data_IF_345592380972
#
_entry.id   IF_345592380972
#
_cell.length_a   1.000
_cell.length_b   1.000
_cell.length_c   1.000
_cell.angle_alpha   90.00
_cell.angle_beta   90.00
_cell.angle_gamma   90.00
#
_symmetry.space_group_name_H-M   'P 1'
#
loop_
_entity.id
_entity.type
_entity.pdbx_description
1 polymer ?
#
# COMPACT_ATOMS: atom_id res chain seq x y z
N UNK A 1 -6.29 34.83 -14.17
CA UNK A 1 -6.66 34.51 -13.10
C UNK A 1 -7.63 33.58 -12.79
N UNK A 2 -8.62 34.30 -12.86
CA UNK A 2 -10.31 33.45 -12.86
C UNK A 2 -10.10 32.46 -13.83
N UNK A 3 -9.89 32.04 -14.67
CA UNK A 3 -10.03 30.97 -15.57
C UNK A 3 -9.02 29.76 -14.79
N UNK A 4 -8.24 29.75 -14.69
CA UNK A 4 -7.10 29.10 -13.74
C UNK A 4 -7.81 28.55 -12.38
N UNK A 5 -8.56 29.71 -11.95
CA UNK A 5 -8.88 29.27 -10.46
C UNK A 5 -10.05 27.97 -10.60
N UNK A 6 -10.82 28.18 -11.98
CA UNK A 6 -12.06 27.51 -12.25
C UNK A 6 -11.55 26.11 -12.90
N UNK A 7 -10.80 26.14 -13.49
CA UNK A 7 -9.82 24.83 -14.16
C UNK A 7 -9.42 24.08 -12.74
N UNK A 8 -8.66 24.43 -11.78
CA UNK A 8 -7.99 23.75 -10.54
C UNK A 8 -8.77 23.66 -9.51
N UNK A 9 -9.88 24.80 -9.23
CA UNK A 9 -10.61 24.52 -7.96
C UNK A 9 -11.70 23.60 -7.89
N UNK A 10 -11.60 22.69 -6.81
CA UNK A 10 -12.85 21.36 -6.38
C UNK A 10 -13.02 21.85 -5.05
N UNK A 11 -14.36 21.43 -5.04
CA UNK A 11 -14.77 20.80 -3.91
C UNK A 11 -14.44 19.76 -2.85
N UNK A 12 -14.13 19.64 -1.80
CA UNK A 12 -14.00 18.00 -1.58
C UNK A 12 -14.95 17.24 -1.34
N UNK A 13 -15.13 16.09 -1.72
CA UNK A 13 -15.61 14.84 -1.68
C UNK A 13 -15.61 13.91 -0.67
N UNK A 14 -16.29 13.48 0.48
CA UNK A 14 -16.81 12.19 1.00
C UNK A 14 -16.31 11.24 0.38
N UNK A 15 -15.81 10.23 0.72
CA UNK A 15 -16.05 8.65 0.27
C UNK A 15 -17.92 8.32 0.41
N UNK A 16 -17.98 7.50 -1.16
CA UNK A 16 -19.39 7.26 -0.43
C UNK A 16 -19.67 5.80 -1.58
N UNK A 17 -20.54 5.02 -0.86
CA UNK A 17 -20.87 3.90 -1.51
C UNK A 17 -22.74 3.97 -2.22
N UNK A 18 -22.50 3.70 -3.27
CA UNK A 18 -23.74 3.44 -4.01
C UNK A 18 -24.24 1.93 -3.86
N UNK A 19 -25.48 1.49 -4.12
CA UNK A 19 -26.21 0.54 -4.15
C UNK A 19 -26.60 -0.22 -5.43
N UNK A 20 -26.79 -1.26 -6.09
CA UNK A 20 -27.34 -1.45 -7.18
C UNK A 20 -26.83 -1.33 -8.08
N UNK A 21 -25.38 -1.20 -8.94
CA UNK A 21 -24.69 -2.81 -8.49
C UNK A 21 -23.95 -2.05 -6.93
N UNK A 22 -23.16 -2.67 -6.33
CA UNK A 22 -22.65 -1.71 -5.27
C UNK A 22 -20.96 -1.17 -5.73
N UNK A 23 -20.76 0.27 -5.99
CA UNK A 23 -19.87 1.04 -6.13
C UNK A 23 -19.28 1.94 -4.96
N UNK A 24 -17.73 1.54 -5.30
CA UNK A 24 -17.66 2.58 -4.28
C UNK A 24 -16.68 3.93 -4.84
N UNK A 25 -17.19 4.92 -4.39
CA UNK A 25 -16.82 6.15 -4.79
C UNK A 25 -15.72 7.26 -3.65
N UNK A 26 -14.24 6.86 -4.49
CA UNK A 26 -12.96 7.12 -3.41
C UNK A 26 -13.77 9.05 -2.90
N UNK A 27 -13.16 9.28 -1.87
CA UNK A 27 -13.04 10.79 -1.91
C UNK A 27 -12.08 11.85 -2.80
N UNK A 28 -12.51 12.75 -3.02
CA UNK A 28 -11.94 13.75 -3.28
C UNK A 28 -11.54 14.90 -2.40
N UNK A 29 -10.14 15.45 -2.48
CA UNK A 29 -9.54 16.56 -1.47
C UNK A 29 -9.59 17.98 -2.49
N UNK A 30 -10.23 18.63 -1.95
CA UNK A 30 -10.99 20.05 -2.48
C UNK A 30 -9.22 20.76 -2.34
N UNK A 31 -9.73 21.64 -3.53
CA UNK A 31 -8.53 22.65 -4.07
C UNK A 31 -9.05 23.99 -4.01
N UNK A 32 -8.15 24.79 -4.08
CA UNK A 32 -8.75 26.07 -4.09
C UNK A 32 -6.81 26.83 -3.80
N UNK A 33 -7.13 28.12 -4.20
CA UNK A 33 -6.03 29.18 -4.20
C UNK A 33 -6.11 29.11 -2.26
N UNK A 34 -4.95 29.44 -1.80
CA UNK A 34 -4.67 30.07 -0.39
C UNK A 34 -4.69 31.69 -0.38
N UNK A 35 -4.84 32.12 -1.60
CA UNK A 35 -5.14 33.38 -1.73
C UNK A 35 -6.37 33.65 -2.56
N UNK A 36 -6.34 35.35 -2.55
CA UNK A 36 -7.83 35.37 -3.20
C UNK A 36 -7.35 35.59 -4.76
N UNK A 37 -8.43 35.39 -5.84
CA UNK A 37 -8.06 35.57 -7.40
C UNK A 37 -7.18 36.79 -7.79
N UNK A 38 -8.09 38.21 -6.90
CA UNK A 38 -7.61 39.14 -7.14
C UNK A 38 -5.94 39.31 -6.57
N UNK A 39 -5.44 38.84 -5.23
CA UNK A 39 -4.13 39.14 -5.26
C UNK A 39 -3.06 38.09 -6.03
N UNK A 40 -3.85 36.87 -6.44
CA UNK A 40 -3.37 35.75 -7.73
C UNK A 40 -2.44 36.75 -8.72
N UNK A 41 -3.34 37.35 -8.80
CA UNK A 41 -3.53 38.17 -10.60
C UNK A 41 -2.75 39.40 -10.74
N UNK A 42 -2.52 40.05 -9.05
CA UNK A 42 -1.53 41.04 -9.04
C UNK A 42 0.12 40.23 -9.19
N UNK A 43 0.09 39.05 -8.76
CA UNK A 43 1.15 38.50 -9.18
C UNK A 43 1.68 38.16 -10.62
N UNK A 44 1.06 38.66 -11.16
CA UNK A 44 1.07 38.68 -12.96
C UNK A 44 1.76 39.78 -13.09
N UNK A 45 1.40 40.91 -12.53
CA UNK A 45 1.63 42.35 -13.00
C UNK A 45 3.37 42.59 -12.56
N UNK A 46 4.12 41.65 -12.01
CA UNK A 46 5.62 41.56 -11.35
C UNK A 46 5.90 41.13 -12.71
N UNK A 47 7.47 41.78 -13.34
CA UNK A 47 7.94 41.51 -14.28
C UNK A 47 9.19 40.15 -13.93
N UNK A 48 8.04 38.21 -14.22
CA UNK A 48 8.62 37.74 -13.53
C UNK A 48 8.78 36.13 -14.92
N UNK A 49 9.35 35.66 -15.10
CA UNK A 49 9.30 34.27 -15.74
C UNK A 49 8.68 33.10 -15.58
N UNK A 50 8.57 33.08 -14.20
CA UNK A 50 7.45 31.58 -13.73
C UNK A 50 6.89 32.75 -12.29
N UNK A 51 5.22 32.33 -12.24
CA UNK A 51 4.49 32.88 -10.99
C UNK A 51 4.32 31.17 -10.30
N UNK A 52 4.21 31.38 -9.28
CA UNK A 52 4.03 30.89 -8.04
C UNK A 52 2.81 31.10 -7.72
N UNK A 53 1.44 30.44 -7.52
CA UNK A 53 0.16 30.49 -6.57
C UNK A 53 0.23 29.40 -5.71
N UNK A 54 -0.23 29.97 -4.28
CA UNK A 54 0.14 29.06 -3.60
C UNK A 54 -1.45 28.24 -3.14
N UNK A 55 -1.16 26.82 -2.90
CA UNK A 55 -2.95 26.22 -3.14
C UNK A 55 -2.73 25.96 -1.73
N UNK A 56 -4.33 26.05 -1.19
CA UNK A 56 -4.75 25.59 0.30
C UNK A 56 -5.32 23.92 -0.80
N UNK A 57 -5.32 22.71 0.09
CA UNK A 57 -5.50 21.52 -0.04
C UNK A 57 -7.01 21.36 1.19
N UNK A 58 -7.95 21.12 1.28
CA UNK A 58 -9.27 20.81 2.04
C UNK A 58 -9.32 19.58 2.17
N UNK A 59 -8.97 18.61 3.01
CA UNK A 59 -9.45 17.46 2.54
C UNK A 59 -10.44 16.83 2.91
N UNK A 60 -11.25 15.83 2.48
CA UNK A 60 -12.62 15.06 2.67
C UNK A 60 -12.34 14.73 3.96
N UNK A 61 -13.75 14.66 4.97
CA UNK A 61 -14.07 14.47 5.88
C UNK A 61 -14.06 12.93 5.68
N UNK A 62 -14.42 12.17 4.76
CA UNK A 62 -14.47 10.95 5.11
C UNK A 62 -13.84 9.76 3.94
N UNK A 63 -13.08 9.37 4.15
CA UNK A 63 -12.25 8.42 3.09
C UNK A 63 -12.62 7.50 3.12
N UNK A 64 -11.90 6.60 2.00
CA UNK A 64 -12.34 5.01 1.42
C UNK A 64 -12.24 4.25 2.76
N UNK A 65 -11.39 4.66 3.79
CA UNK A 65 -10.81 3.83 4.63
C UNK A 65 -11.85 3.97 5.83
N UNK A 66 -12.72 5.17 6.02
CA UNK A 66 -13.64 5.33 6.56
C UNK A 66 -15.25 4.31 6.55
N UNK A 67 -15.13 3.82 5.02
CA UNK A 67 -16.60 3.17 4.62
C UNK A 67 -16.42 2.03 5.04
N UNK A 68 -15.64 1.40 5.86
CA UNK A 68 -15.38 -0.28 6.60
C UNK A 68 -15.31 -0.85 5.47
N UNK A 69 -16.22 -2.15 6.44
CA UNK A 69 -15.99 -3.33 5.31
C UNK A 69 -17.07 -3.53 3.93
N UNK A 70 -18.00 -2.52 4.20
CA UNK A 70 -18.72 -2.25 3.09
C UNK A 70 -18.07 -2.15 1.73
N UNK A 71 -17.07 -1.46 1.85
CA UNK A 71 -16.43 -0.91 0.77
C UNK A 71 -15.66 -2.15 0.09
N UNK A 72 -15.10 -3.26 0.67
CA UNK A 72 -14.24 -3.87 0.54
C UNK A 72 -15.00 -5.99 0.83
N UNK A 73 -15.85 -6.16 0.18
CA UNK A 73 -17.28 -7.43 0.92
C UNK A 73 -16.62 -8.82 0.57
N UNK A 74 -15.59 -8.47 -0.78
CA UNK A 74 -14.70 -10.20 -1.36
C UNK A 74 -14.29 -10.25 -1.07
N UNK A 75 -13.82 -11.27 -0.81
CA UNK A 75 -12.22 -12.11 -0.79
C UNK A 75 -12.01 -12.47 -2.20
N UNK A 76 -10.85 -11.94 -3.23
CA UNK A 76 -10.74 -11.52 -4.49
C UNK A 76 -9.04 -12.50 -3.84
N UNK A 77 -8.52 -12.49 -3.12
CA UNK A 77 -7.65 -13.54 -3.10
C UNK A 77 -6.86 -13.86 -1.47
N UNK A 78 -6.48 -14.54 -1.17
CA UNK A 78 -5.75 -15.34 0.54
C UNK A 78 -4.61 -15.77 -0.17
N UNK A 79 -3.70 -15.88 0.84
CA UNK A 79 -2.44 -16.91 1.24
C UNK A 79 -2.43 -16.78 2.59
N UNK A 80 -1.92 -18.21 3.02
CA UNK A 80 -1.50 -18.53 4.32
C UNK A 80 0.09 -19.03 4.37
N UNK A 81 1.17 -18.47 4.89
CA UNK A 81 2.42 -19.18 5.61
C UNK A 81 2.48 -19.68 7.09
N UNK A 82 3.20 -20.68 7.26
CA UNK A 82 3.79 -21.02 8.65
C UNK A 82 4.88 -20.34 9.22
N UNK A 83 5.34 -20.09 10.23
CA UNK A 83 6.45 -19.55 11.12
C UNK A 83 6.64 -20.43 12.06
N UNK A 84 8.26 -20.30 12.87
CA UNK A 84 8.30 -21.28 14.31
C UNK A 84 8.07 -19.68 15.33
N UNK A 85 7.13 -20.11 15.61
CA UNK A 85 6.70 -18.83 17.12
C UNK A 85 7.37 -18.96 18.17
N UNK A 86 8.29 -20.08 18.14
CA UNK A 86 9.67 -20.06 18.96
C UNK A 86 10.38 -19.18 19.16
N UNK A 87 10.76 -18.52 17.72
CA UNK A 87 11.92 -17.27 17.32
C UNK A 87 11.12 -16.43 17.69
N UNK A 88 11.35 -15.83 18.86
CA UNK A 88 10.66 -14.46 19.35
C UNK A 88 11.23 -12.96 18.35
N UNK A 89 11.88 -13.03 18.25
CA UNK A 89 12.66 -12.08 17.12
C UNK A 89 12.22 -12.44 15.68
N UNK A 90 12.46 -13.26 15.06
CA UNK A 90 11.94 -13.52 13.65
C UNK A 90 10.22 -13.36 13.73
N UNK A 91 9.67 -13.72 14.68
CA UNK A 91 7.72 -13.55 15.17
C UNK A 91 7.52 -12.01 15.05
N UNK A 92 8.23 -11.19 15.59
CA UNK A 92 8.06 -9.57 16.05
C UNK A 92 8.61 -9.00 14.89
N UNK A 93 9.56 -9.55 13.74
CA UNK A 93 9.36 -8.87 12.57
C UNK A 93 8.20 -9.15 11.54
N UNK A 94 7.82 -10.83 11.42
CA UNK A 94 6.91 -10.74 10.67
C UNK A 94 5.79 -9.96 10.95
N UNK A 95 5.55 -10.38 12.35
CA UNK A 95 4.04 -9.60 12.88
C UNK A 95 4.29 -8.25 12.73
N UNK A 96 5.63 -7.34 12.76
CA UNK A 96 5.59 -6.02 12.65
C UNK A 96 5.21 -5.79 11.34
N UNK A 97 5.68 -6.33 10.22
CA UNK A 97 5.63 -5.86 9.10
C UNK A 97 4.27 -6.36 8.50
N UNK A 98 3.64 -7.47 8.81
CA UNK A 98 2.04 -7.71 8.60
C UNK A 98 1.29 -6.46 8.96
N UNK A 99 1.76 -6.33 10.41
CA UNK A 99 0.80 -4.90 10.90
C UNK A 99 1.19 -3.67 9.83
N UNK A 100 2.10 -3.38 9.44
CA UNK A 100 2.41 -2.03 8.91
C UNK A 100 1.91 -2.19 7.04
N UNK A 101 1.99 -3.31 6.70
CA UNK A 101 0.58 -3.84 5.72
C UNK A 101 -0.54 -3.78 5.91
N UNK A 102 -1.51 -3.71 7.00
CA UNK A 102 -2.84 -3.89 7.13
C UNK A 102 -3.55 -2.74 7.04
N UNK A 103 -4.55 -3.04 6.21
CA UNK A 103 -5.53 -2.00 6.83
C UNK A 103 -4.92 -1.27 5.05
N UNK A 104 -4.07 -1.47 4.12
CA UNK A 104 -3.72 -0.69 3.04
C UNK A 104 -4.61 -0.21 1.76
N UNK A 105 -4.99 0.09 1.75
CA UNK A 105 -6.23 0.99 0.71
C UNK A 105 -4.64 1.09 -0.97
N UNK A 106 -5.65 0.39 -1.72
CA UNK A 106 -4.97 0.42 -2.88
C UNK A 106 -6.32 1.29 -4.30
N UNK A 107 -6.03 2.64 -4.60
CA UNK A 107 -7.22 2.45 -5.54
C UNK A 107 -7.00 2.46 -6.89
N UNK A 108 -8.41 2.83 -8.11
CA UNK A 108 -7.94 1.56 -9.23
C UNK A 108 -6.62 2.54 -10.08
N UNK A 109 -5.68 1.57 -10.14
CA UNK A 109 -4.46 2.34 -11.33
C UNK A 109 -3.25 2.58 -10.48
N UNK A 110 -3.51 2.69 -8.86
CA UNK A 110 -2.17 2.67 -7.78
C UNK A 110 -1.68 1.57 -7.74
N UNK A 111 -0.24 2.18 -8.17
CA UNK A 111 0.68 0.55 -7.39
C UNK A 111 1.54 0.59 -5.61
N UNK A 112 0.74 -0.45 -5.29
CA UNK A 112 1.86 -0.64 -3.69
C UNK A 112 3.18 -0.96 -4.02
N UNK A 113 3.72 -0.37 -3.42
CA UNK A 113 5.22 -0.92 -3.20
C UNK A 113 5.31 -1.47 -1.53
N UNK A 114 6.17 -2.48 -1.33
CA UNK A 114 6.50 -3.45 0.05
C UNK A 114 6.92 -2.32 0.84
N UNK A 115 8.42 -1.95 0.17
CA UNK A 115 8.99 -1.09 0.64
C UNK A 115 8.93 0.52 1.93
N UNK A 116 7.83 0.93 0.66
CA UNK A 116 7.42 2.01 0.92
C UNK A 116 6.72 2.22 2.35
N UNK A 117 5.94 0.87 2.48
CA UNK A 117 4.51 0.58 3.11
C UNK A 117 5.41 0.28 4.53
N UNK A 118 6.28 -0.38 4.49
CA UNK A 118 7.13 -0.96 6.09
C UNK A 118 7.95 -0.14 6.28
N UNK A 119 8.36 0.51 5.32
CA UNK A 119 9.76 1.09 5.60
C UNK A 119 11.06 0.65 6.12
N UNK A 120 12.31 1.32 5.99
CA UNK A 120 13.69 1.15 6.77
C UNK A 120 12.96 0.07 7.62
N UNK A 121 14.11 -1.07 7.91
CA UNK A 121 14.24 -2.23 9.16
C UNK A 121 15.34 -1.62 9.77
N UNK A 122 14.91 -0.97 10.83
CA UNK A 122 15.64 -0.56 12.37
C UNK A 122 15.00 -0.87 13.54
N UNK A 123 16.19 -1.49 14.39
CA UNK A 123 15.85 -1.17 15.82
C UNK A 123 14.96 -0.22 16.39
N UNK A 124 15.04 1.00 16.04
CA UNK A 124 14.16 1.97 16.47
C UNK A 124 12.77 1.73 15.82
N UNK A 125 12.73 1.09 14.63
CA UNK A 125 11.44 0.99 13.90
C UNK A 125 10.69 -0.60 14.49
N UNK A 126 11.26 -1.03 15.65
CA UNK A 126 10.69 -2.42 16.43
C UNK A 126 11.28 -3.37 16.00
N UNK A 127 12.10 -3.56 14.54
CA UNK A 127 12.72 -4.74 13.97
C UNK A 127 13.65 -5.25 14.43
N UNK A 128 13.95 -6.61 15.20
CA UNK A 128 14.96 -7.24 15.97
C UNK A 128 15.55 -7.82 14.87
N UNK A 129 17.04 -8.14 15.15
CA UNK A 129 18.27 -9.06 14.34
C UNK A 129 17.52 -10.46 14.49
N UNK A 130 16.83 -11.13 13.36
CA UNK A 130 16.84 -12.68 13.28
C UNK A 130 17.60 -13.24 11.59
N UNK A 131 17.64 -14.34 11.26
CA UNK A 131 18.09 -15.16 10.45
C UNK A 131 17.53 -14.53 9.16
N UNK A 132 18.25 -14.37 8.31
CA UNK A 132 17.85 -13.52 7.02
C UNK A 132 19.05 -14.47 6.03
N UNK A 133 18.49 -14.80 4.54
CA UNK A 133 19.67 -15.04 3.44
C UNK A 133 20.38 -13.70 2.89
N UNK A 134 21.47 -13.79 3.05
CA UNK A 134 22.43 -12.97 1.90
C UNK A 134 23.68 -13.44 1.87
N UNK A 135 24.05 -13.39 0.41
CA UNK A 135 25.54 -13.59 -0.49
C UNK A 135 25.57 -15.55 -0.53
N UNK A 136 24.25 -16.35 0.11
CA UNK A 136 24.26 -17.59 0.19
C UNK A 136 24.44 -18.25 1.50
N UNK A 137 24.60 -17.60 2.05
CA UNK A 137 24.89 -17.81 3.72
C UNK A 137 23.50 -17.16 5.01
N UNK A 138 23.08 -18.05 5.71
CA UNK A 138 22.29 -17.31 6.96
C UNK A 138 23.05 -16.74 7.69
N UNK A 139 22.47 -15.15 7.63
CA UNK A 139 23.24 -14.11 8.30
C UNK A 139 22.25 -13.61 9.36
N UNK A 140 22.90 -13.30 10.89
CA UNK A 140 21.57 -12.15 11.58
C UNK A 140 21.74 -10.91 10.88
N UNK A 141 20.20 -10.17 10.75
CA UNK A 141 20.10 -9.22 10.39
C UNK A 141 18.85 -8.51 10.75
N UNK A 142 18.87 -7.41 11.18
CA UNK A 142 17.46 -6.53 11.59
C UNK A 142 16.34 -6.75 10.71
N UNK A 143 15.50 -6.88 10.69
CA UNK A 143 14.37 -7.48 10.08
C UNK A 143 14.38 -8.77 9.43
N UNK A 144 15.28 -9.61 9.71
CA UNK A 144 15.14 -11.46 9.39
C UNK A 144 13.48 -11.54 9.33
N UNK A 145 13.64 -12.41 8.64
CA UNK A 145 11.94 -13.16 8.42
C UNK A 145 10.63 -11.98 7.46
N UNK A 146 11.07 -11.18 7.19
CA UNK A 146 10.01 -9.99 6.67
C UNK A 146 9.75 -10.61 5.09
N UNK A 147 10.85 -11.19 4.26
CA UNK A 147 10.67 -11.63 2.73
C UNK A 147 9.38 -12.87 3.14
N UNK A 148 9.04 -13.30 3.81
CA UNK A 148 7.96 -14.34 4.15
C UNK A 148 6.97 -13.71 4.27
N UNK A 149 6.81 -12.33 4.78
CA UNK A 149 5.03 -11.81 4.65
C UNK A 149 5.00 -11.27 3.27
N UNK A 150 6.14 -10.80 2.65
CA UNK A 150 6.07 -10.49 1.26
C UNK A 150 5.94 -11.52 -0.06
N UNK A 151 6.02 -12.52 0.78
CA UNK A 151 5.99 -13.75 -0.38
C UNK A 151 4.49 -13.73 0.18
N UNK A 152 4.22 -14.15 1.21
CA UNK A 152 2.97 -14.44 1.30
C UNK A 152 1.74 -13.28 0.98
N UNK A 153 2.26 -12.07 0.71
CA UNK A 153 1.41 -11.26 0.11
C UNK A 153 1.14 -11.44 -1.50
N UNK A 154 2.25 -11.71 -1.98
CA UNK A 154 2.83 -11.86 -3.42
C UNK A 154 2.04 -12.94 -4.13
N UNK A 155 1.46 -14.10 -3.16
CA UNK A 155 0.85 -15.04 -3.42
C UNK A 155 -0.93 -14.82 -2.88
N UNK A 156 -1.00 -13.76 -2.19
CA UNK A 156 -2.55 -13.32 -1.68
C UNK A 156 -3.05 -12.41 -3.86
N UNK A 157 -1.71 -11.53 -4.01
CA UNK A 157 -2.18 -10.57 -4.89
C UNK A 157 -2.08 -11.79 -6.47
N UNK A 158 -1.52 -12.63 -6.45
CA UNK A 158 -1.33 -13.28 -7.46
C UNK A 158 -2.80 -14.01 -7.66
N UNK A 159 -3.61 -14.61 -6.37
CA UNK A 159 -4.97 -15.23 -6.39
C UNK A 159 -6.03 -14.19 -6.41
N UNK A 160 -5.59 -12.58 -6.70
CA UNK A 160 -6.34 -11.68 -6.13
C UNK A 160 -6.41 -11.31 -7.78
N UNK A 161 -5.41 -11.93 -8.85
CA UNK A 161 -5.41 -11.44 -10.08
C UNK A 161 -4.52 -10.06 -10.39
N UNK A 162 -4.07 -9.27 -9.62
CA UNK A 162 -3.71 -8.05 -9.72
C UNK A 162 -2.30 -8.31 -10.70
N UNK A 163 -1.84 -7.30 -11.17
CA UNK A 163 -0.98 -6.59 -11.85
C UNK A 163 0.25 -6.60 -11.05
N UNK A 164 1.56 -7.51 -10.88
CA UNK A 164 2.72 -7.58 -10.66
C UNK A 164 3.59 -6.50 -11.63
N UNK A 165 4.31 -5.30 -10.86
CA UNK A 165 5.25 -4.12 -11.75
C UNK A 165 6.67 -4.98 -11.24
N UNK A 166 6.73 -5.51 -10.06
CA UNK A 166 8.39 -5.78 -9.53
C UNK A 166 8.14 -6.97 -8.18
N UNK A 167 8.97 -7.69 -8.70
CA UNK A 167 9.37 -8.97 -7.98
C UNK A 167 10.60 -9.67 -8.06
N UNK A 168 11.39 -9.97 -7.37
CA UNK A 168 12.19 -10.70 -7.19
C UNK A 168 11.99 -11.85 -6.46
N UNK A 169 12.39 -13.29 -6.93
CA UNK A 169 12.59 -14.65 -6.02
C UNK A 169 14.04 -14.59 -5.05
N UNK A 170 14.59 -15.07 -4.21
CA UNK A 170 15.17 -15.68 -3.55
C UNK A 170 16.53 -16.41 -4.50
N UNK A 171 17.08 -16.44 -4.36
CA UNK A 171 18.96 -16.96 -4.95
C UNK A 171 18.45 -18.35 -3.97
N UNK A 172 18.18 -18.97 -3.44
CA UNK A 172 17.62 -20.11 -2.79
C UNK A 172 16.00 -20.44 -2.17
N UNK A 173 16.14 -21.54 -2.34
CA UNK A 173 14.54 -22.15 -2.35
C UNK A 173 14.14 -21.68 -0.57
N UNK A 174 12.80 -20.80 -0.57
CA UNK A 174 12.27 -20.62 0.56
C UNK A 174 11.37 -22.03 0.95
N UNK A 175 11.79 -22.39 2.39
CA UNK A 175 10.96 -23.19 2.82
C UNK A 175 9.59 -23.19 2.95
N UNK A 176 9.05 -22.00 3.10
CA UNK A 176 7.23 -21.30 3.84
C UNK A 176 6.85 -20.92 2.17
N UNK A 177 7.24 -21.45 0.76
CA UNK A 177 6.70 -20.97 0.25
C UNK A 177 6.99 -22.11 -1.53
N UNK A 178 5.97 -23.04 -2.19
CA UNK A 178 6.58 -23.35 -3.21
C UNK A 178 7.78 -22.66 -3.88
N UNK A 179 8.55 -23.30 -4.47
CA UNK A 179 9.70 -22.72 -5.83
C UNK A 179 9.11 -21.79 -6.41
N UNK A 180 9.87 -20.57 -6.61
CA UNK A 180 9.52 -19.62 -7.62
C UNK A 180 8.02 -18.76 -7.35
N UNK A 181 7.45 -19.25 -5.91
CA UNK A 181 6.12 -18.52 -5.85
C UNK A 181 6.82 -17.25 -4.24
N UNK A 182 8.01 -17.52 -4.66
CA UNK A 182 8.29 -15.87 -3.09
C UNK A 182 8.69 -14.80 -3.86
N UNK A 183 8.78 -14.03 -3.37
CA UNK A 183 8.96 -12.18 -3.19
C UNK A 183 10.20 -11.94 -2.62
N UNK A 184 11.29 -11.62 -2.50
CA UNK A 184 11.99 -11.12 -1.60
C UNK A 184 12.61 -9.30 -1.59
N UNK A 185 12.49 -9.21 -0.41
CA UNK A 185 12.76 -7.04 -0.61
C UNK A 185 14.40 -7.44 0.51
N UNK A 186 14.34 -6.15 -0.35
CA UNK A 186 15.55 -5.23 0.58
C UNK A 186 15.37 -3.98 0.50
N UNK A 187 16.03 -2.94 1.36
CA UNK A 187 16.22 -1.48 1.52
C UNK A 187 16.29 -0.66 0.75
N UNK A 188 15.88 -0.22 -0.73
CA UNK A 188 16.54 0.29 -1.73
C UNK A 188 17.62 -0.40 -2.79
N UNK A 189 16.89 -1.68 -2.75
CA UNK A 189 17.67 -2.43 -3.74
C UNK A 189 16.80 -3.60 -4.26
N UNK A 190 16.00 -4.12 -3.35
CA UNK A 190 14.52 -4.96 -4.17
C UNK A 190 13.67 -4.84 -3.25
N UNK A 191 12.44 -4.79 -4.42
CA UNK A 191 11.06 -4.42 -3.75
C UNK A 191 9.80 -5.32 -4.48
N UNK A 192 8.67 -5.58 -3.30
CA UNK A 192 7.77 -5.81 -4.06
C UNK A 192 6.31 -4.83 -4.42
N UNK A 193 6.29 -4.73 -5.74
CA UNK A 193 5.18 -3.71 -6.07
C UNK A 193 4.65 -4.99 -7.37
N UNK A 194 2.78 -3.80 -7.03
CA UNK A 194 1.91 -4.52 -7.64
C UNK A 194 0.96 -3.33 -7.66
N UNK A 195 0.23 -3.49 -8.88
CA UNK A 195 -0.59 -2.35 -9.27
C UNK A 195 -2.48 -3.21 -9.39
N UNK A 196 -2.91 -2.35 -8.75
CA UNK A 196 -4.87 -2.07 -8.80
C UNK A 196 -4.89 -2.11 -10.69
N UNK A 197 -4.68 -3.09 -10.64
CA UNK A 197 -5.59 -3.25 -12.37
C UNK A 197 -7.03 -3.50 -12.50
N UNK A 198 -7.47 -3.00 -11.41
CA UNK A 198 -9.15 -3.24 -11.38
C UNK A 198 -9.79 -1.79 -11.30
N UNK A 199 -11.15 -2.21 -11.37
CA UNK A 199 -12.12 -0.98 -11.49
C UNK A 199 -12.74 -0.27 -10.23
N UNK A 200 -12.28 -1.18 -9.11
CA UNK A 200 -12.53 -0.60 -7.56
C UNK A 200 -11.53 -1.12 -6.59
N UNK A 201 -11.27 0.16 -5.38
CA UNK A 201 -9.98 -0.07 -4.82
C UNK A 201 -10.33 -1.52 -3.88
N UNK A 202 -8.97 -1.86 -3.51
CA UNK A 202 -8.72 -3.59 -3.08
C UNK A 202 -7.96 -2.94 -1.56
N UNK A 203 -8.03 -3.82 -1.01
CA UNK A 203 -7.84 -3.23 0.41
C UNK A 203 -6.57 -4.98 1.17
N UNK A 204 -5.57 -4.60 1.79
CA UNK A 204 -5.02 -5.45 1.75
C UNK A 204 -5.31 -5.74 3.56
N UNK A 205 -5.78 -7.00 3.84
CA UNK A 205 -6.12 -7.59 5.24
C UNK A 205 -4.62 -8.68 5.67
N UNK A 206 -3.95 -8.48 6.31
CA UNK A 206 -2.72 -8.95 6.73
C UNK A 206 -2.21 -9.01 8.32
N UNK A 207 -2.31 -10.60 8.68
CA UNK A 207 -2.51 -10.84 10.28
C UNK A 207 -0.80 -11.52 10.38
N UNK A 208 -0.38 -11.69 11.51
CA UNK A 208 0.70 -12.99 11.85
C UNK A 208 0.73 -12.86 13.05
N UNK A 209 0.16 -14.03 13.47
CA UNK A 209 0.25 -14.37 15.14
C UNK A 209 0.58 -15.96 15.12
N UNK A 210 0.58 -16.28 16.45
CA UNK A 210 0.52 -17.73 16.66
C UNK A 210 1.52 -18.24 16.25
N UNK A 211 2.40 -18.06 14.76
CA UNK A 211 3.65 -19.06 14.06
C UNK A 211 2.34 -18.95 12.56
N UNK A 212 1.26 -18.22 12.65
CA UNK A 212 0.78 -18.31 11.16
C UNK A 212 0.60 -16.51 10.40
N UNK A 213 0.96 -16.80 9.45
CA UNK A 213 0.76 -15.35 8.89
C UNK A 213 -0.01 -15.35 7.47
N UNK A 214 -1.14 -15.29 8.09
CA UNK A 214 -2.17 -14.74 6.72
C UNK A 214 -2.32 -13.50 5.99
N UNK A 215 -2.60 -13.28 4.64
CA UNK A 215 -2.81 -11.92 3.87
C UNK A 215 -3.97 -12.50 3.22
N UNK A 216 -4.73 -11.17 3.00
CA UNK A 216 -6.15 -11.92 2.24
C UNK A 216 -5.92 -10.26 1.05
N UNK A 217 -6.53 -10.01 0.19
CA UNK A 217 -6.77 -9.02 -0.90
C UNK A 217 -8.32 -9.13 -0.50
N UNK A 218 -8.85 -8.06 -0.26
CA UNK A 218 -10.23 -8.20 -0.34
C UNK A 218 -10.79 -6.50 -0.96
N UNK A 219 -12.08 -6.49 -1.90
CA UNK A 219 -12.57 -5.62 -2.54
C UNK A 219 -14.08 -6.05 -3.16
N UNK A 220 -14.37 -5.70 -4.51
CA UNK A 220 -15.13 -6.14 -4.49
C UNK A 220 -15.13 -7.07 -5.89
N UNK A 221 -15.66 -8.05 -6.58
CA UNK A 221 -15.37 -9.30 -7.68
C UNK A 221 -16.68 -8.72 -8.56
N UNK A 222 -15.58 -8.20 -9.69
CA UNK A 222 -16.39 -7.96 -11.18
C UNK A 222 -16.97 -9.00 -11.37
N UNK A 223 -18.71 -8.89 -11.59
CA UNK A 223 -19.11 -10.42 -12.34
C UNK A 223 -18.52 -10.09 -14.12
N UNK A 224 -18.36 -11.43 -14.30
CA UNK A 224 -17.89 -11.83 -15.40
C UNK A 224 -18.88 -11.63 -16.92
#
# INVERSE_FOLDING_TARGET
MEKIHDEIYKEPVDAYITQNPTTVHPNVNGVNFAISVEEATKLLEEDKEEYRVPLKITVANKTIRDLGEEAFPDVLGTFTTRYDATNKNRSNNISLAAQKINGTVILPGETFSYNKTVGKRTKAAGFKEAGAYAGGKVIQEVGGGICQVSSTLYNAVVYANLEITERSNHCFESSYVAAGRDATVSWGTLDFKFKNNRQYPVKIEASANSGVNKITIKGIKEEK
#
